data_IF_358979516190
#
_entry.id   IF_358979516190
#
_cell.length_a   1.000
_cell.length_b   1.000
_cell.length_c   1.000
_cell.angle_alpha   90.00
_cell.angle_beta   90.00
_cell.angle_gamma   90.00
#
_symmetry.space_group_name_H-M   'P 1'
#
loop_
_entity.id
_entity.type
_entity.pdbx_description
1 polymer ?
#
# COMPACT_ATOMS: atom_id res chain seq x y z
N UNK A 1 20.77 -13.13 -3.84
CA UNK A 1 20.69 -11.51 -3.92
C UNK A 1 21.26 -10.96 -2.52
N UNK A 2 21.80 -9.42 -2.44
CA UNK A 2 22.19 -8.74 -1.77
C UNK A 2 20.73 -8.48 -1.10
N UNK A 3 20.62 -7.93 0.10
CA UNK A 3 19.37 -7.49 0.73
C UNK A 3 19.02 -6.06 0.16
N UNK A 4 20.08 -5.38 -0.58
CA UNK A 4 19.80 -4.20 -0.70
C UNK A 4 19.01 -4.14 -2.13
N UNK A 5 18.94 -5.39 -3.02
CA UNK A 5 18.49 -5.77 -4.33
C UNK A 5 17.25 -5.80 -3.67
N UNK A 6 17.15 -6.75 -3.03
CA UNK A 6 15.49 -7.37 -2.43
C UNK A 6 14.59 -5.69 -2.16
N UNK A 7 15.51 -4.69 -1.62
CA UNK A 7 14.29 -3.55 -1.32
C UNK A 7 14.32 -2.71 -2.45
N UNK A 8 15.34 -2.75 -3.03
CA UNK A 8 15.15 -2.09 -4.63
C UNK A 8 13.83 -2.79 -4.92
N UNK A 9 13.97 -3.90 -5.66
CA UNK A 9 12.46 -4.69 -5.87
C UNK A 9 11.30 -4.08 -5.40
N UNK A 10 11.25 -3.88 -4.45
CA UNK A 10 9.91 -3.73 -3.77
C UNK A 10 9.13 -2.01 -3.97
N UNK A 11 11.15 -1.57 -4.27
CA UNK A 11 10.67 -0.43 -4.31
C UNK A 11 9.52 0.26 -5.95
N UNK A 12 10.58 -0.72 -6.81
CA UNK A 12 10.13 -0.48 -7.80
C UNK A 12 8.43 -1.03 -8.24
N UNK A 13 8.28 -2.30 -7.45
CA UNK A 13 7.05 -2.66 -7.44
C UNK A 13 6.01 -2.17 -6.69
N UNK A 14 6.54 -1.41 -5.45
CA UNK A 14 5.54 -0.45 -5.26
C UNK A 14 4.78 0.69 -5.90
N UNK A 15 6.14 1.36 -6.56
CA UNK A 15 5.78 2.63 -8.04
C UNK A 15 4.89 2.04 -9.19
N UNK A 16 5.08 0.62 -9.53
CA UNK A 16 4.69 0.44 -10.32
C UNK A 16 2.89 -0.01 -10.35
N UNK A 17 2.70 -0.58 -8.99
CA UNK A 17 1.27 -0.51 -8.09
C UNK A 17 0.92 0.91 -7.78
N UNK A 18 1.13 1.88 -7.50
CA UNK A 18 0.95 2.93 -7.31
C UNK A 18 0.92 3.97 -8.10
N UNK A 19 1.32 3.78 -9.44
CA UNK A 19 1.03 4.27 -10.79
C UNK A 19 -0.31 3.37 -11.79
N UNK A 20 -0.22 2.05 -11.44
CA UNK A 20 -1.53 1.31 -11.92
C UNK A 20 -2.56 1.88 -11.42
N UNK A 21 -3.11 2.18 -9.58
CA UNK A 21 -3.62 2.33 -9.19
C UNK A 21 -4.23 4.07 -9.87
N UNK A 22 -3.24 4.69 -10.29
CA UNK A 22 -3.84 6.08 -10.97
C UNK A 22 -4.25 6.00 -12.47
N UNK A 23 -3.16 5.21 -13.10
CA UNK A 23 -4.08 4.81 -14.34
C UNK A 23 -5.99 4.15 -13.97
N UNK A 24 -6.14 3.31 -13.13
CA UNK A 24 -7.31 2.96 -12.72
C UNK A 24 -8.23 4.05 -12.33
N UNK A 25 -7.91 5.27 -11.74
CA UNK A 25 -8.65 5.89 -11.28
C UNK A 25 -8.88 7.32 -12.45
N UNK A 26 -7.84 7.37 -13.23
CA UNK A 26 -7.49 8.62 -14.35
C UNK A 26 -7.76 8.18 -15.71
N UNK A 27 -7.94 6.99 -15.85
CA UNK A 27 -8.11 6.11 -17.28
C UNK A 27 -9.29 5.43 -17.28
N UNK A 28 -9.08 4.28 -16.43
CA UNK A 28 -10.71 3.94 -16.17
C UNK A 28 -11.74 4.74 -15.52
N UNK A 29 -11.54 5.58 -15.30
CA UNK A 29 -12.70 6.14 -15.09
C UNK A 29 -13.54 5.78 -13.34
N UNK A 30 -12.59 5.03 -12.69
CA UNK A 30 -12.33 4.71 -11.24
C UNK A 30 -13.26 5.66 -10.54
N UNK A 31 -13.70 5.24 -9.63
CA UNK A 31 -13.99 6.37 -8.40
C UNK A 31 -13.30 5.72 -7.29
N UNK A 32 -12.11 6.65 -6.81
CA UNK A 32 -11.94 6.08 -5.27
C UNK A 32 -12.97 6.39 -4.10
N UNK A 33 -12.42 4.91 -3.45
CA UNK A 33 -13.20 5.04 -2.05
C UNK A 33 -12.35 5.69 -1.05
N UNK A 34 -12.67 5.92 0.49
CA UNK A 34 -11.74 6.41 1.24
C UNK A 34 -10.89 5.62 1.80
N UNK A 35 -11.15 4.14 2.01
CA UNK A 35 -10.20 3.02 2.06
C UNK A 35 -8.81 2.93 0.65
N UNK A 36 -9.63 2.98 -0.16
CA UNK A 36 -9.18 2.84 -1.36
C UNK A 36 -8.18 4.12 -1.78
N UNK A 37 -8.08 5.46 -1.07
CA UNK A 37 -6.92 5.92 -0.71
C UNK A 37 -5.97 6.25 -0.05
N UNK A 38 -6.45 5.37 1.69
CA UNK A 38 -5.62 4.87 2.35
C UNK A 38 -4.75 4.01 1.93
N UNK A 39 -5.32 3.33 1.30
CA UNK A 39 -4.26 1.70 1.06
C UNK A 39 -2.92 2.37 -0.14
N UNK A 40 -3.81 3.15 -0.90
CA UNK A 40 -2.92 3.76 -2.10
C UNK A 40 -1.52 4.72 -1.35
N UNK A 41 -1.91 5.18 -0.51
CA UNK A 41 -0.76 6.28 0.76
C UNK A 41 -0.20 5.25 1.35
N UNK A 42 -0.32 4.25 1.37
CA UNK A 42 0.06 2.91 2.34
C UNK A 42 1.11 2.23 1.40
N UNK A 43 0.90 2.10 0.07
CA UNK A 43 1.82 1.53 -1.56
C UNK A 43 3.02 2.78 -1.40
N UNK A 44 2.50 4.21 -0.93
CA UNK A 44 3.47 4.98 -1.70
C UNK A 44 4.54 5.02 -0.51
N UNK A 45 3.92 4.97 0.88
CA UNK A 45 4.99 5.19 1.92
C UNK A 45 6.15 3.67 2.20
N UNK A 46 5.37 2.23 1.50
CA UNK A 46 6.13 1.74 1.29
C UNK A 46 7.32 2.01 0.06
N UNK A 47 7.17 2.47 -0.95
CA UNK A 47 7.45 2.83 -2.00
C UNK A 47 8.89 3.87 -1.38
N UNK A 48 8.47 4.88 -0.28
CA UNK A 48 9.34 5.86 0.19
C UNK A 48 10.52 5.03 0.82
N UNK A 49 9.87 4.54 2.02
CA UNK A 49 10.43 3.38 3.06
C UNK A 49 11.32 3.10 2.37
N UNK A 50 11.09 1.64 1.55
CA UNK A 50 11.91 0.73 0.91
C UNK A 50 13.03 1.76 0.10
N UNK A 51 13.08 2.86 -0.55
CA UNK A 51 13.60 4.03 -1.21
C UNK A 51 14.68 3.94 0.23
N UNK A 52 14.31 4.99 1.55
CA UNK A 52 15.27 5.50 2.63
C UNK A 52 16.40 3.93 2.89
N UNK A 53 15.74 2.71 3.14
CA UNK A 53 16.12 1.82 3.93
C UNK A 53 17.22 1.13 2.60
N UNK A 54 17.15 1.27 1.44
CA UNK A 54 17.70 0.53 0.44
C UNK A 54 19.09 1.66 0.42
N UNK A 55 18.69 3.22 0.50
CA UNK A 55 19.92 3.80 0.71
C UNK A 55 21.09 3.79 2.03
N UNK A 56 20.12 3.72 3.19
CA UNK A 56 21.07 3.17 4.22
C UNK A 56 22.20 1.95 4.29
N UNK A 57 23.05 1.90 4.91
CA UNK A 57 23.94 0.66 5.28
C UNK A 57 22.92 -0.40 6.03
N UNK A 58 23.38 -1.55 4.91
CA UNK A 58 22.93 -2.93 5.00
C UNK A 58 23.89 -3.87 5.30
N UNK A 59 25.05 -3.63 6.46
CA UNK A 59 26.19 -4.31 6.71
C UNK A 59 25.78 -5.52 7.45
N UNK A 60 25.28 -5.01 8.64
CA UNK A 60 25.38 -6.18 9.92
C UNK A 60 24.12 -6.46 9.86
N UNK A 61 23.57 -7.36 10.43
CA UNK A 61 22.30 -8.66 10.99
C UNK A 61 21.37 -7.60 11.39
N UNK A 62 21.94 -6.68 12.64
CA UNK A 62 21.00 -5.80 13.03
C UNK A 62 20.45 -4.51 12.09
N UNK A 63 21.18 -4.19 11.51
CA UNK A 63 20.90 -3.05 10.50
C UNK A 63 19.64 -3.51 9.30
N UNK A 64 19.64 -4.56 8.95
CA UNK A 64 19.13 -5.31 8.20
C UNK A 64 17.63 -5.72 8.65
N UNK A 65 17.67 -6.08 9.86
CA UNK A 65 16.24 -6.28 10.82
C UNK A 65 15.48 -5.04 11.10
N UNK A 66 16.10 -4.16 11.40
CA UNK A 66 15.60 -2.82 11.67
C UNK A 66 15.00 -1.99 10.10
N UNK A 67 16.04 -2.31 9.26
CA UNK A 67 15.56 -1.54 7.70
C UNK A 67 14.33 -2.60 7.61
N UNK A 68 14.42 -3.93 7.57
CA UNK A 68 13.28 -5.11 7.44
C UNK A 68 11.71 -4.38 8.39
N UNK A 69 11.93 -4.41 9.24
CA UNK A 69 10.50 -3.40 10.59
C UNK A 69 10.40 -2.56 9.97
N UNK A 70 10.96 -1.70 9.42
CA UNK A 70 10.51 -0.05 9.41
C UNK A 70 9.72 -0.26 7.84
N UNK A 71 10.17 -1.10 6.88
CA UNK A 71 9.98 -0.94 5.49
C UNK A 71 8.28 -1.82 5.33
N UNK A 72 7.97 -2.65 6.81
CA UNK A 72 7.10 -3.79 7.21
C UNK A 72 5.76 -2.89 7.49
N UNK A 73 5.90 -1.60 8.19
CA UNK A 73 4.95 -0.78 9.08
C UNK A 73 3.99 -0.29 7.76
N UNK A 74 4.40 0.16 6.65
CA UNK A 74 3.53 0.75 6.07
C UNK A 74 2.26 -0.38 5.29
N UNK A 75 2.70 -1.39 4.78
CA UNK A 75 2.46 -2.34 4.28
C UNK A 75 1.54 -3.23 5.63
N UNK A 76 1.77 -3.57 6.59
CA UNK A 76 0.94 -3.85 7.46
C UNK A 76 -0.61 -2.95 7.73
N UNK A 77 -0.23 -1.63 7.82
CA UNK A 77 -1.41 -0.95 7.81
C UNK A 77 -2.11 -0.98 6.74
N UNK A 78 -1.73 -1.09 5.37
CA UNK A 78 -2.24 -1.61 4.63
C UNK A 78 -2.95 -2.49 4.24
N UNK A 79 -2.19 -3.58 4.71
CA UNK A 79 -3.18 -5.14 4.73
C UNK A 79 -4.26 -4.91 5.54
N UNK A 80 -4.25 -4.14 6.80
CA UNK A 80 -5.24 -4.28 7.84
C UNK A 80 -6.82 -3.49 7.11
N UNK A 81 -6.48 -2.26 6.69
CA UNK A 81 -7.16 -1.56 5.65
C UNK A 81 -7.82 -2.01 4.67
N UNK A 82 -6.96 -2.93 4.17
CA UNK A 82 -7.52 -3.89 2.61
C UNK A 82 -8.47 -4.87 3.01
N UNK A 83 -8.10 -5.60 4.09
CA UNK A 83 -9.02 -6.75 4.75
C UNK A 83 -10.34 -6.07 5.54
N UNK A 84 -10.08 -4.76 6.35
CA UNK A 84 -11.63 -4.28 6.48
C UNK A 84 -12.22 -4.20 5.44
N UNK A 85 -11.75 -3.73 4.42
CA UNK A 85 -12.59 -3.24 2.74
C UNK A 85 -13.65 -4.23 2.59
N UNK A 86 -12.47 -5.58 2.41
CA UNK A 86 -13.12 -6.68 1.78
C UNK A 86 -14.50 -7.12 2.62
N UNK A 87 -13.99 -6.96 4.21
CA UNK A 87 -15.09 -7.16 5.27
C UNK A 87 -16.46 -6.23 5.15
N UNK A 88 -15.83 -5.32 4.81
CA UNK A 88 -16.96 -4.36 4.49
C UNK A 88 -17.72 -4.65 3.24
N UNK A 89 -17.26 -5.54 1.81
CA UNK A 89 -17.52 -5.31 0.94
C UNK A 89 -18.68 -6.80 0.69
N UNK A 90 -18.45 -7.79 2.28
CA UNK A 90 -19.04 -8.60 2.24
C UNK A 90 -20.81 -8.20 3.13
N UNK A 91 -20.40 -7.43 3.68
CA UNK A 91 -21.65 -6.97 4.14
C UNK A 91 -23.10 -6.42 3.42
N UNK A 92 -23.97 -7.13 3.84
CA UNK A 92 -25.40 -6.52 2.89
C UNK A 92 -25.40 -4.90 3.41
N UNK A 93 -25.96 -4.17 2.19
CA UNK A 93 -25.95 -3.03 2.08
C UNK A 93 -26.58 -2.35 2.80
N UNK A 94 -27.14 -2.55 3.82
CA UNK A 94 -28.44 -1.87 4.69
C UNK A 94 -27.17 -1.89 6.24
N UNK A 95 -26.19 -2.69 6.12
CA UNK A 95 -25.25 -2.95 7.48
C UNK A 95 -24.23 -2.01 6.98
N UNK A 96 -23.82 -1.39 5.66
CA UNK A 96 -22.74 -0.93 5.51
C UNK A 96 -22.67 0.08 6.68
N UNK A 97 -21.35 0.37 6.94
CA UNK A 97 -21.04 1.76 7.39
C UNK A 97 -21.02 3.03 6.51
N UNK A 98 -21.23 4.05 6.66
CA UNK A 98 -21.26 5.17 5.63
C UNK A 98 -19.65 5.71 6.06
N UNK A 99 -19.16 5.85 4.85
CA UNK A 99 -18.00 5.90 4.42
C UNK A 99 -17.61 7.27 4.77
N UNK A 100 -18.59 8.11 5.55
CA UNK A 100 -18.36 9.50 6.14
C UNK A 100 -17.85 10.64 4.98
N UNK A 101 -17.96 11.80 5.26
CA UNK A 101 -17.69 12.87 4.15
C UNK A 101 -16.74 13.06 3.60
N UNK A 102 -16.42 13.03 2.28
CA UNK A 102 -14.99 12.74 1.29
C UNK A 102 -13.90 14.05 1.59
N UNK A 103 -12.77 12.99 1.42
CA UNK A 103 -11.75 13.53 2.33
C UNK A 103 -11.33 14.85 1.23
N UNK A 104 -11.86 15.14 0.29
CA UNK A 104 -11.51 16.54 0.11
C UNK A 104 -12.46 17.71 0.36
N UNK A 105 -13.85 17.06 0.83
CA UNK A 105 -14.60 18.18 1.79
C UNK A 105 -13.89 18.68 3.08
N UNK A 106 -13.47 17.58 3.69
CA UNK A 106 -12.88 17.53 4.85
C UNK A 106 -11.66 18.57 5.42
N UNK A 107 -10.50 18.16 4.04
CA UNK A 107 -9.41 19.11 3.91
C UNK A 107 -9.24 20.46 3.04
N UNK A 108 -10.56 20.79 2.73
CA UNK A 108 -10.15 21.75 1.65
C UNK A 108 -9.79 22.81 2.29
N UNK A 109 -9.84 23.23 3.40
CA UNK A 109 -8.69 24.51 3.88
C UNK A 109 -7.84 23.93 4.57
N UNK A 110 -7.13 23.39 4.34
CA UNK A 110 -6.10 22.67 4.99
C UNK A 110 -4.63 23.09 3.83
N UNK A 111 -3.85 23.29 4.68
CA UNK A 111 -2.57 23.82 4.00
C UNK A 111 -2.07 22.80 2.25
N UNK A 112 -1.66 23.53 1.26
CA UNK A 112 -1.09 22.99 0.21
C UNK A 112 -2.64 21.94 -0.21
N UNK A 113 -3.36 22.34 0.17
CA UNK A 113 -4.39 21.48 -0.74
C UNK A 113 -4.61 20.83 -2.12
N UNK A 114 -4.43 21.73 -2.99
CA UNK A 114 -3.94 21.90 -4.33
C UNK A 114 -2.55 21.24 -5.02
N UNK A 115 -1.92 20.26 -4.02
CA UNK A 115 -0.56 19.58 -4.31
C UNK A 115 -1.13 18.28 -4.06
N UNK A 116 -1.86 17.61 -3.02
CA UNK A 116 -2.35 16.47 -2.96
C UNK A 116 -3.80 16.33 -2.62
N UNK A 117 -4.45 17.05 -3.13
CA UNK A 117 -5.74 17.12 -3.68
C UNK A 117 -6.15 15.97 -5.00
N UNK A 118 -5.28 15.51 -5.64
CA UNK A 118 -4.96 14.52 -6.85
C UNK A 118 -5.14 13.33 -6.28
N UNK A 119 -4.26 13.06 -5.09
CA UNK A 119 -4.23 12.05 -4.64
C UNK A 119 -5.64 11.43 -3.67
N UNK A 120 -5.97 12.26 -3.13
CA UNK A 120 -7.27 12.22 -2.00
C UNK A 120 -8.73 12.57 -2.97
N UNK A 121 -8.37 12.89 -4.29
CA UNK A 121 -10.26 12.98 -4.83
C UNK A 121 -10.63 11.95 -4.82
N UNK A 122 -11.62 11.27 -4.37
CA UNK A 122 -12.82 10.74 -4.56
C UNK A 122 -14.46 10.58 -3.81
N UNK A 123 -15.16 10.09 -4.29
CA UNK A 123 -16.39 10.07 -3.89
C UNK A 123 -17.13 8.80 -3.77
N UNK A 124 -16.40 7.85 -4.15
CA UNK A 124 -16.43 6.63 -4.01
C UNK A 124 -17.01 6.10 -2.86
N UNK A 125 -18.39 5.13 -2.64
CA UNK A 125 -18.32 4.57 -1.70
C UNK A 125 -17.93 2.96 -1.21
N UNK A 126 -17.59 2.94 0.36
CA UNK A 126 -16.42 1.28 0.77
C UNK A 126 -17.23 0.12 -0.06
N UNK A 127 -18.80 0.44 0.18
CA UNK A 127 -19.58 -0.64 -0.62
C UNK A 127 -19.46 -1.57 -2.18
N UNK A 128 -19.49 -0.07 -2.62
CA UNK A 128 -19.04 -0.62 -4.24
C UNK A 128 -17.77 -1.34 -4.22
N UNK A 129 -18.36 -2.80 -5.06
CA UNK A 129 -16.83 -3.82 -5.58
C UNK A 129 -16.87 -3.25 -7.30
N UNK A 130 -15.54 -2.46 -7.27
CA UNK A 130 -14.98 -2.29 -8.33
C UNK A 130 -13.66 -3.40 -8.51
N UNK A 131 -14.53 -4.02 -9.74
CA UNK A 131 -13.41 -5.26 -10.31
C UNK A 131 -12.49 -4.90 -11.21
N UNK A 132 -11.10 -5.28 -11.12
CA UNK A 132 -10.13 -5.01 -12.18
C UNK A 132 -9.93 -6.82 -12.51
N UNK A 133 -10.37 -7.42 -13.97
CA UNK A 133 -9.35 -8.49 -13.95
C UNK A 133 -10.82 -9.51 -13.95
N UNK A 134 -11.58 -9.23 -13.48
CA UNK A 134 -12.91 -9.92 -12.65
C UNK A 134 -12.87 -10.19 -10.98
N UNK A 135 -11.26 -9.22 -10.75
CA UNK A 135 -11.39 -9.63 -9.20
C UNK A 135 -11.32 -8.20 -8.79
N UNK A 136 -11.75 -8.08 -7.30
CA UNK A 136 -12.14 -6.86 -6.30
C UNK A 136 -10.67 -6.37 -6.54
N UNK A 137 -10.68 -4.98 -6.38
CA UNK A 137 -9.09 -3.74 -6.24
C UNK A 137 -8.64 -4.35 -4.91
N UNK A 138 -9.40 -4.25 -3.36
CA UNK A 138 -8.93 -4.72 -2.75
C UNK A 138 -7.99 -6.16 -2.33
N UNK A 139 -8.43 -7.27 -3.21
CA UNK A 139 -8.02 -8.40 -3.25
C UNK A 139 -6.41 -8.36 -3.50
N UNK A 140 -6.20 -7.74 -4.90
CA UNK A 140 -5.32 -6.93 -5.24
C UNK A 140 -4.33 -6.69 -4.41
N UNK A 141 -4.52 -5.34 -4.11
CA UNK A 141 -3.97 -4.69 -2.77
C UNK A 141 -3.17 -5.31 -1.49
N UNK A 142 -4.40 -6.43 -0.93
CA UNK A 142 -3.94 -7.44 -0.23
C UNK A 142 -2.55 -8.19 -0.76
N UNK A 143 -2.91 -8.69 -2.31
CA UNK A 143 -1.99 -9.97 -2.53
C UNK A 143 -0.81 -9.08 -2.80
N UNK A 144 -0.94 -7.54 -2.82
CA UNK A 144 0.98 -6.67 -3.07
C UNK A 144 1.41 -6.62 -1.74
N UNK A 145 0.32 -6.37 -0.73
CA UNK A 145 0.92 -6.52 0.66
C UNK A 145 1.45 -7.53 1.47
N UNK A 146 1.08 -8.50 1.01
CA UNK A 146 1.27 -9.85 1.86
C UNK A 146 2.71 -10.09 0.83
N UNK A 147 2.71 -10.31 -0.66
CA UNK A 147 3.91 -10.36 -1.32
C UNK A 147 4.93 -9.47 -1.19
N UNK A 148 5.02 -8.26 -0.37
CA UNK A 148 6.18 -7.39 -0.21
C UNK A 148 6.74 -7.45 1.50
N UNK A 149 5.15 -8.19 2.32
CA UNK A 149 6.14 -8.84 3.67
C UNK A 149 7.10 -10.22 3.38
N UNK A 150 6.09 -11.13 2.78
CA UNK A 150 6.79 -12.27 2.38
C UNK A 150 8.39 -12.32 1.59
N UNK A 151 8.52 -11.25 1.16
CA UNK A 151 9.67 -10.81 -0.16
C UNK A 151 10.85 -10.46 0.74
N UNK A 152 10.40 -9.37 2.22
CA UNK A 152 11.29 -8.59 2.79
C UNK A 152 11.86 -9.84 3.83
N UNK A 153 10.88 -10.32 4.72
CA UNK A 153 10.69 -11.16 5.61
C UNK A 153 11.78 -12.71 5.45
N UNK A 154 11.52 -12.91 3.86
CA UNK A 154 12.05 -14.23 3.33
C UNK A 154 13.73 -14.12 2.52
N UNK A 155 13.74 -13.13 2.42
CA UNK A 155 15.17 -12.31 1.84
C UNK A 155 16.00 -12.28 3.38
N UNK A 156 15.60 -11.62 4.19
CA UNK A 156 16.50 -11.74 5.36
C UNK A 156 16.52 -12.73 6.10
N UNK A 157 15.68 -13.64 5.93
CA UNK A 157 15.41 -15.09 6.83
C UNK A 157 16.86 -16.02 6.15
N UNK A 158 16.80 -15.97 4.69
CA UNK A 158 17.84 -15.93 3.45
C UNK A 158 19.21 -15.29 3.87
N UNK A 159 19.62 -14.29 4.07
CA UNK A 159 20.69 -13.64 4.55
C UNK A 159 21.07 -13.99 5.94
N UNK A 160 20.01 -14.24 6.61
CA UNK A 160 20.94 -14.40 8.08
C UNK A 160 20.98 -16.13 8.26
N UNK A 161 20.50 -16.96 7.52
CA UNK A 161 21.32 -18.53 7.29
C UNK A 161 22.47 -18.86 6.98
N UNK A 162 22.68 -17.94 5.78
CA UNK A 162 24.01 -17.96 4.74
C UNK A 162 25.31 -17.32 5.93
N UNK A 163 24.93 -16.33 6.94
CA UNK A 163 26.29 -15.93 7.54
C UNK A 163 26.04 -16.71 8.73
N UNK A 164 25.68 -17.50 9.14
CA UNK A 164 25.53 -18.77 9.96
C UNK A 164 26.33 -20.18 9.57
N UNK A 165 26.79 -20.38 8.34
CA UNK A 165 27.09 -21.05 7.83
C UNK A 165 29.04 -20.62 7.31
#
# INVERSE_FOLDING_TARGET
>A
MSFRKALWCVFFLAVLCAAASFVGQYVLGMNPCVLCIVQRVAVIFTALLALLCACCPNRNCIEKVINAIVVSLAPIGGLCVAIYQIYIQHLPLIDQPSCGAPWTFRLRDAPLFHWYEPIIRGTGNCGEVQHILWIPLPVWSVLFFVAVLLWVWGWLCHCRTRSRK
#
